data_IF_506046871099
#
_entry.id   IF_506046871099
#
_cell.length_a   1.000
_cell.length_b   1.000
_cell.length_c   1.000
_cell.angle_alpha   90.00
_cell.angle_beta   90.00
_cell.angle_gamma   90.00
#
_symmetry.space_group_name_H-M   'P 1'
#
loop_
_entity.id
_entity.type
_entity.pdbx_description
1 polymer ?
#
# COMPACT_ATOMS: atom_id res chain seq x y z
N UNK A 1 10.78 15.38 -8.48
CA UNK A 1 10.58 15.65 -10.16
C UNK A 1 11.99 15.13 -10.91
N UNK A 2 11.29 13.86 -11.38
CA UNK A 2 12.45 13.30 -12.43
C UNK A 2 12.44 14.33 -13.50
N UNK A 3 13.35 14.79 -14.33
CA UNK A 3 13.80 15.31 -15.68
C UNK A 3 13.67 14.89 -16.86
N UNK A 4 12.76 14.37 -17.48
CA UNK A 4 12.20 13.70 -18.33
C UNK A 4 13.33 13.45 -19.58
N UNK A 5 13.55 14.83 -20.07
CA UNK A 5 14.64 14.87 -21.14
C UNK A 5 15.92 13.93 -20.27
N UNK A 6 16.38 14.25 -19.35
CA UNK A 6 17.66 13.75 -18.83
C UNK A 6 17.70 12.15 -18.53
N UNK A 7 16.46 11.87 -18.27
CA UNK A 7 15.76 10.51 -18.03
C UNK A 7 16.23 9.42 -19.36
N UNK A 8 15.69 9.86 -20.64
CA UNK A 8 16.44 9.66 -22.34
C UNK A 8 17.03 9.62 -22.56
N UNK A 9 17.82 10.65 -22.61
CA UNK A 9 19.37 11.19 -22.50
C UNK A 9 20.13 9.98 -22.26
N UNK A 10 19.88 9.52 -20.63
CA UNK A 10 20.28 8.59 -19.98
C UNK A 10 19.89 7.23 -20.44
N UNK A 11 19.53 6.81 -21.37
CA UNK A 11 19.11 5.82 -22.25
C UNK A 11 18.04 4.56 -21.50
N UNK A 12 17.36 5.46 -20.59
CA UNK A 12 15.80 4.94 -20.23
C UNK A 12 14.95 5.21 -21.32
N UNK A 13 13.94 4.44 -21.65
CA UNK A 13 13.31 4.51 -22.90
C UNK A 13 11.82 4.83 -22.35
N UNK A 14 11.42 4.93 -21.43
CA UNK A 14 9.92 4.63 -20.80
C UNK A 14 10.18 5.88 -19.63
N UNK A 15 9.91 7.47 -19.78
CA UNK A 15 9.54 8.04 -18.33
C UNK A 15 8.19 8.82 -18.20
N UNK A 16 7.87 8.48 -17.25
CA UNK A 16 6.47 9.04 -16.99
C UNK A 16 6.37 10.54 -16.55
N UNK A 17 5.82 11.33 -17.66
CA UNK A 17 6.09 12.67 -17.91
C UNK A 17 4.63 13.15 -18.61
N UNK A 18 4.23 14.83 -18.69
CA UNK A 18 3.61 15.13 -19.59
C UNK A 18 5.17 15.27 -20.96
N UNK A 19 4.13 15.04 -22.26
CA UNK A 19 4.36 14.85 -23.18
C UNK A 19 5.05 16.07 -23.68
N UNK A 20 4.05 17.08 -23.52
CA UNK A 20 5.06 18.71 -23.50
C UNK A 20 5.58 18.97 -23.44
N UNK A 21 6.66 18.28 -22.08
CA UNK A 21 7.90 18.83 -21.58
C UNK A 21 9.12 18.22 -22.25
N UNK A 22 8.47 16.85 -22.67
CA UNK A 22 9.19 16.24 -24.07
C UNK A 22 9.52 16.97 -25.23
N UNK A 23 8.68 17.31 -25.93
CA UNK A 23 8.50 18.86 -26.84
C UNK A 23 8.69 19.92 -26.91
N UNK A 24 9.04 20.55 -25.73
CA UNK A 24 9.82 21.62 -25.15
C UNK A 24 11.11 21.50 -25.08
N UNK A 25 11.37 20.11 -24.62
CA UNK A 25 13.16 19.93 -24.76
C UNK A 25 13.47 19.82 -25.88
N UNK A 26 13.00 19.13 -26.54
CA UNK A 26 13.31 18.80 -28.47
C UNK A 26 13.62 20.28 -28.98
N UNK A 27 12.84 20.93 -29.01
CA UNK A 27 12.29 22.46 -29.77
C UNK A 27 13.17 23.88 -29.00
N UNK A 28 13.59 23.22 -27.52
CA UNK A 28 14.79 24.02 -27.61
C UNK A 28 16.15 23.52 -26.81
N UNK A 29 16.50 22.14 -28.26
CA UNK A 29 17.38 21.99 -28.06
C UNK A 29 18.05 21.00 -26.61
N UNK A 30 17.46 20.91 -25.61
CA UNK A 30 17.79 19.95 -24.68
C UNK A 30 17.53 18.73 -24.71
N UNK A 31 16.85 17.82 -25.44
CA UNK A 31 16.91 16.71 -25.85
C UNK A 31 17.73 16.80 -27.41
N UNK A 32 18.00 15.94 -27.56
CA UNK A 32 18.29 15.22 -29.88
C UNK A 32 17.26 14.57 -29.61
N UNK A 33 16.33 14.94 -30.79
CA UNK A 33 15.15 13.96 -31.35
C UNK A 33 15.54 13.09 -31.47
N UNK A 34 16.75 12.34 -32.00
CA UNK A 34 17.27 11.11 -32.12
C UNK A 34 17.16 10.36 -31.17
N UNK A 35 17.01 10.59 -29.58
CA UNK A 35 17.10 10.06 -28.29
C UNK A 35 15.58 9.44 -28.60
N UNK A 36 14.85 10.98 -28.44
CA UNK A 36 13.17 10.36 -28.72
C UNK A 36 12.74 9.24 -29.49
N UNK A 37 13.28 9.12 -30.45
CA UNK A 37 13.00 8.49 -32.07
C UNK A 37 13.50 6.81 -31.74
N UNK A 38 14.69 6.82 -30.69
CA UNK A 38 15.09 5.47 -30.53
C UNK A 38 14.18 5.09 -28.94
N UNK A 39 13.69 5.96 -28.28
CA UNK A 39 12.96 5.63 -26.92
C UNK A 39 11.35 5.11 -27.66
N UNK A 40 10.98 5.93 -28.45
CA UNK A 40 9.97 5.63 -29.29
C UNK A 40 9.59 4.28 -29.92
N UNK A 41 11.11 3.92 -30.70
CA UNK A 41 11.32 2.68 -31.36
C UNK A 41 11.07 1.64 -30.69
N UNK A 42 11.68 1.60 -29.17
CA UNK A 42 12.09 0.69 -28.44
C UNK A 42 10.60 -0.02 -27.95
N UNK A 43 9.84 1.28 -27.18
CA UNK A 43 8.59 1.30 -26.62
C UNK A 43 7.25 0.17 -27.82
N UNK A 44 7.90 0.77 -29.09
CA UNK A 44 6.89 0.55 -30.49
C UNK A 44 7.60 -1.04 -30.76
N UNK A 45 8.60 -1.81 -30.39
CA UNK A 45 8.82 -3.05 -30.95
C UNK A 45 8.45 -3.81 -29.59
N UNK A 46 8.35 -3.53 -28.00
CA UNK A 46 7.84 -4.05 -26.96
C UNK A 46 5.85 -3.82 -27.29
N UNK A 47 5.65 -3.58 -27.20
CA UNK A 47 4.24 -2.91 -28.15
C UNK A 47 3.94 -4.39 -29.30
N UNK A 48 4.32 -4.50 -30.41
CA UNK A 48 4.07 -5.58 -31.45
C UNK A 48 4.27 -6.42 -30.67
N UNK A 49 4.91 -6.56 -30.36
CA UNK A 49 5.07 -7.97 -30.05
C UNK A 49 4.76 -8.61 -28.76
N UNK A 50 4.45 -7.52 -27.99
CA UNK A 50 2.72 -8.02 -26.84
C UNK A 50 1.70 -8.21 -27.85
N UNK A 51 1.43 -7.31 -28.77
CA UNK A 51 0.14 -7.19 -29.83
C UNK A 51 0.20 -8.84 -30.26
N UNK A 52 1.30 -9.88 -30.73
CA UNK A 52 1.09 -10.72 -31.21
C UNK A 52 0.56 -11.68 -30.41
N UNK A 53 1.19 -11.61 -28.63
CA UNK A 53 0.67 -12.50 -28.02
C UNK A 53 -0.85 -12.94 -28.05
N UNK A 54 -1.38 -14.43 -27.48
CA UNK A 54 -2.61 -14.60 -27.61
C UNK A 54 -2.73 -13.79 -26.05
N UNK A 55 -4.42 -12.97 -25.88
CA UNK A 55 -4.43 -12.47 -24.92
C UNK A 55 -4.75 -13.31 -24.12
N UNK A 56 -4.63 -13.36 -22.65
CA UNK A 56 -4.77 -14.55 -21.42
C UNK A 56 -6.35 -13.89 -21.17
N UNK A 57 -7.45 -14.39 -22.42
CA UNK A 57 -8.49 -14.36 -22.04
C UNK A 57 -8.96 -15.14 -20.74
N UNK A 58 -8.63 -15.96 -20.54
CA UNK A 58 -9.22 -17.07 -19.45
C UNK A 58 -7.69 -17.11 -18.56
N UNK A 59 -7.47 -15.68 -17.28
CA UNK A 59 -6.97 -16.44 -16.93
C UNK A 59 -7.18 -16.81 -15.26
N UNK A 60 -7.08 -17.57 -14.59
CA UNK A 60 -8.17 -18.16 -13.38
C UNK A 60 -7.56 -17.17 -12.20
N UNK A 61 -8.41 -16.18 -11.81
CA UNK A 61 -8.52 -15.57 -10.86
C UNK A 61 -8.61 -16.10 -9.61
N UNK A 62 -8.94 -17.81 -9.53
CA UNK A 62 -9.61 -18.11 -8.57
C UNK A 62 -7.88 -18.73 -7.99
N UNK A 63 -7.40 -19.37 -8.35
CA UNK A 63 -5.94 -19.77 -8.36
C UNK A 63 -5.46 -18.93 -8.56
N UNK A 64 -5.03 -17.86 -8.56
CA UNK A 64 -3.94 -16.63 -8.36
C UNK A 64 -4.72 -15.95 -7.27
N UNK A 65 -5.91 -15.72 -6.54
CA UNK A 65 -6.00 -15.53 -5.45
C UNK A 65 -5.83 -16.26 -4.10
N UNK A 66 -6.05 -17.64 -4.48
CA UNK A 66 -5.77 -18.87 -3.73
C UNK A 66 -4.10 -18.31 -3.48
N UNK A 67 -3.23 -18.69 -4.40
CA UNK A 67 -1.80 -18.19 -4.24
C UNK A 67 -1.47 -16.85 -3.29
N UNK A 68 -2.29 -15.44 -3.70
CA UNK A 68 -2.15 -14.40 -3.09
C UNK A 68 -2.66 -14.55 -1.65
N UNK A 69 -3.88 -15.34 -1.37
CA UNK A 69 -3.78 -15.38 0.48
C UNK A 69 -3.02 -16.54 0.88
N UNK A 70 -1.99 -17.61 0.13
CA UNK A 70 -0.88 -17.95 0.95
C UNK A 70 -0.08 -17.37 0.87
N UNK A 71 0.73 -16.91 0.27
CA UNK A 71 1.63 -15.71 -0.19
C UNK A 71 1.39 -14.39 1.43
N UNK A 72 0.68 -14.23 1.51
CA UNK A 72 -0.03 -13.31 2.98
C UNK A 72 -0.02 -14.45 4.15
N UNK A 73 -0.22 -15.21 4.03
CA UNK A 73 0.11 -16.39 5.42
C UNK A 73 1.29 -16.29 5.57
N UNK A 74 2.11 -16.45 4.38
CA UNK A 74 3.52 -16.66 4.80
C UNK A 74 4.16 -15.65 5.17
N UNK A 75 3.84 -14.44 4.36
CA UNK A 75 4.64 -13.23 4.90
C UNK A 75 4.11 -12.81 6.17
N UNK A 76 3.46 -12.89 7.11
CA UNK A 76 3.54 -12.84 8.76
C UNK A 76 4.92 -13.19 9.22
N UNK A 77 5.28 -12.11 10.52
CA UNK A 77 6.64 -12.62 10.99
C UNK A 77 6.10 -12.53 12.26
N UNK A 78 5.84 -13.72 13.29
CA UNK A 78 5.88 -13.74 14.83
C UNK A 78 7.08 -12.81 15.75
N UNK A 79 6.93 -11.61 15.91
CA UNK A 79 8.59 -11.59 16.83
C UNK A 79 8.72 -11.78 17.83
N UNK A 80 7.26 -11.82 18.44
CA UNK A 80 7.60 -12.10 20.29
C UNK A 80 5.82 -12.79 20.63
N UNK A 81 5.84 -13.46 21.05
CA UNK A 81 4.33 -14.17 21.64
C UNK A 81 4.42 -14.70 23.08
N UNK A 82 3.98 -14.15 24.16
CA UNK A 82 3.78 -14.33 25.28
C UNK A 82 2.55 -15.02 26.12
N UNK A 83 2.04 -16.07 25.16
CA UNK A 83 0.24 -16.22 25.65
C UNK A 83 -0.46 -15.56 25.15
N UNK A 84 -0.72 -14.52 24.33
CA UNK A 84 -1.78 -13.76 23.61
C UNK A 84 -2.38 -14.18 22.23
N UNK A 85 -1.48 -15.02 21.70
CA UNK A 85 -1.93 -16.08 20.46
C UNK A 85 -1.50 -17.27 20.73
N UNK A 86 -2.31 -18.15 19.92
CA UNK A 86 -3.69 -17.81 19.27
C UNK A 86 -4.59 -17.47 19.92
N UNK A 87 -5.56 -16.41 19.35
CA UNK A 87 -6.84 -15.99 19.48
C UNK A 87 -7.90 -17.15 19.75
N UNK A 88 -8.67 -17.24 21.08
CA UNK A 88 -9.92 -18.21 21.24
C UNK A 88 -11.07 -17.56 20.31
N UNK A 89 -12.03 -19.07 20.05
CA UNK A 89 -12.78 -18.69 20.14
C UNK A 89 -14.01 -17.98 21.28
N UNK A 90 -14.83 -16.97 21.03
CA UNK A 90 -15.49 -16.56 22.11
C UNK A 90 -15.11 -15.15 23.07
N UNK A 91 -14.01 -14.84 22.85
CA UNK A 91 -13.23 -13.96 23.28
C UNK A 91 -13.56 -12.41 22.64
N UNK A 92 -13.63 -11.68 23.27
CA UNK A 92 -13.83 -10.28 22.80
C UNK A 92 -12.60 -9.86 22.71
N UNK A 93 -12.79 -8.84 21.09
CA UNK A 93 -11.70 -8.56 20.61
C UNK A 93 -11.95 -7.27 20.32
N UNK A 94 -10.94 -6.43 20.45
CA UNK A 94 -11.51 -5.19 20.08
C UNK A 94 -9.68 -4.78 18.75
N UNK A 95 -10.34 -4.52 17.96
CA UNK A 95 -9.61 -4.23 16.49
C UNK A 95 -9.31 -2.61 16.75
N UNK A 96 -7.98 -1.78 16.84
CA UNK A 96 -7.68 -0.93 16.98
C UNK A 96 -6.55 -0.55 15.70
N UNK A 97 -7.28 0.73 14.57
CA UNK A 97 -6.54 1.16 13.98
C UNK A 97 -6.69 1.34 12.61
N UNK A 98 -6.87 2.41 11.89
CA UNK A 98 -8.07 2.66 10.36
C UNK A 98 -7.71 1.59 9.00
N UNK A 99 -6.39 0.88 9.52
CA UNK A 99 -5.47 -0.19 9.16
C UNK A 99 -6.67 -1.51 8.71
N UNK A 100 -7.31 -1.49 9.93
CA UNK A 100 -7.75 -2.78 9.93
C UNK A 100 -9.27 -2.14 8.81
N UNK A 101 -9.86 -1.47 8.54
CA UNK A 101 -11.01 -1.36 8.09
C UNK A 101 -10.69 -1.17 6.42
N UNK A 102 -9.79 -0.10 6.48
CA UNK A 102 -8.79 0.48 5.40
C UNK A 102 -7.18 -0.06 5.29
N UNK A 103 -7.04 -0.64 4.17
CA UNK A 103 -5.99 -1.67 4.04
C UNK A 103 -4.90 -0.88 3.32
N UNK A 104 -3.75 -0.32 3.76
CA UNK A 104 -3.20 0.34 3.09
C UNK A 104 -2.39 0.09 1.70
N UNK A 105 -2.24 0.63 0.67
CA UNK A 105 -1.92 0.65 -0.85
C UNK A 105 -0.40 1.57 -0.81
N UNK A 106 0.86 0.94 -1.64
CA UNK A 106 1.01 1.55 -1.30
C UNK A 106 1.12 3.09 -3.12
N UNK A 107 1.96 4.03 -2.54
CA UNK A 107 1.18 5.29 -3.36
C UNK A 107 2.12 4.94 -4.84
N UNK A 108 0.56 5.54 -6.03
CA UNK A 108 0.94 5.39 -6.92
C UNK A 108 0.38 3.77 -7.77
N UNK A 109 -0.23 2.93 -6.64
CA UNK A 109 -0.55 1.64 -6.95
C UNK A 109 -2.22 1.11 -7.28
N UNK A 110 -2.77 1.05 -8.40
CA UNK A 110 -3.97 1.31 -8.32
C UNK A 110 -4.81 0.29 -7.52
N UNK A 111 -5.89 0.97 -6.53
CA UNK A 111 -6.31 -0.09 -6.18
C UNK A 111 -6.83 -1.31 -6.16
N UNK A 112 -6.32 -2.78 -5.71
CA UNK A 112 -7.10 -3.66 -6.35
C UNK A 112 -8.48 -3.58 -6.16
N UNK A 113 -9.05 -4.12 -7.22
CA UNK A 113 -10.59 -4.06 -7.26
C UNK A 113 -11.61 -4.89 -6.16
N UNK A 114 -10.45 -5.95 -5.10
CA UNK A 114 -11.20 -6.82 -4.70
C UNK A 114 -9.90 -7.16 -2.67
N UNK A 115 -10.31 -6.35 -2.17
CA UNK A 115 -9.16 -6.28 -0.88
C UNK A 115 -10.08 -6.58 0.03
N UNK A 116 -10.05 -7.97 0.71
CA UNK A 116 -10.60 -7.87 2.11
C UNK A 116 -10.02 -7.32 3.24
N UNK A 117 -10.28 -6.54 3.86
CA UNK A 117 -10.14 -6.37 5.20
C UNK A 117 -9.94 -6.98 6.32
N UNK A 118 -9.49 -6.39 7.14
CA UNK A 118 -9.09 -7.67 8.50
C UNK A 118 -10.79 -7.45 9.32
N UNK A 119 -11.42 -7.04 8.96
CA UNK A 119 -13.22 -6.65 9.55
C UNK A 119 -13.63 -7.69 8.96
N UNK A 120 -13.30 -7.13 7.40
CA UNK A 120 -14.50 -8.71 6.18
C UNK A 120 -13.90 -9.69 6.82
N UNK A 121 -12.62 -9.92 7.24
CA UNK A 121 -12.07 -10.93 7.41
C UNK A 121 -12.11 -11.96 8.95
N UNK A 122 -12.68 -11.01 9.89
CA UNK A 122 -13.07 -11.59 11.01
C UNK A 122 -14.32 -11.82 10.93
N UNK A 123 -15.27 -11.34 9.92
CA UNK A 123 -16.72 -11.48 9.65
C UNK A 123 -16.64 -12.86 9.03
N UNK A 124 -16.12 -12.87 7.88
CA UNK A 124 -15.80 -13.85 7.27
C UNK A 124 -15.60 -15.55 8.06
N UNK A 125 -14.94 -15.42 9.69
CA UNK A 125 -14.85 -16.68 10.07
C UNK A 125 -15.27 -16.61 11.64
N UNK A 126 -16.78 -15.61 11.30
CA UNK A 126 -17.20 -15.70 12.39
C UNK A 126 -16.86 -15.39 13.91
N UNK A 127 -15.75 -14.04 13.62
CA UNK A 127 -15.59 -13.37 14.98
C UNK A 127 -15.97 -12.38 14.99
N UNK A 128 -16.64 -12.20 16.06
CA UNK A 128 -17.07 -10.95 16.84
C UNK A 128 -16.42 -10.10 17.57
N UNK A 129 -15.47 -8.84 16.77
CA UNK A 129 -15.17 -8.05 17.03
C UNK A 129 -15.98 -6.35 17.44
N UNK A 130 -14.92 -5.94 18.26
CA UNK A 130 -14.76 -4.18 18.12
C UNK A 130 -14.22 -3.67 17.70
N UNK A 131 -15.08 -2.64 16.99
CA UNK A 131 -13.54 -1.94 15.64
C UNK A 131 -13.73 -0.19 16.03
N UNK A 132 -12.51 0.24 16.30
CA UNK A 132 -12.60 1.86 16.67
C UNK A 132 -11.09 2.10 15.77
N UNK A 133 -11.43 3.54 15.28
CA UNK A 133 -10.03 3.80 14.35
C UNK A 133 -9.01 4.00 15.48
N UNK A 134 -9.12 5.05 16.41
CA UNK A 134 -8.30 5.09 17.23
C UNK A 134 -6.93 6.08 16.67
N UNK A 135 -7.12 6.30 15.28
CA UNK A 135 -5.66 6.88 14.81
C UNK A 135 -6.04 7.22 13.36
N UNK A 136 -6.03 8.34 12.84
CA UNK A 136 -5.97 8.91 11.63
C UNK A 136 -4.89 7.93 10.22
N UNK A 137 -5.46 7.59 9.04
CA UNK A 137 -5.01 6.59 8.56
C UNK A 137 -3.96 7.54 7.68
N UNK A 138 -4.29 8.69 7.52
CA UNK A 138 -3.45 9.71 6.24
C UNK A 138 -2.47 10.57 7.17
N UNK A 139 -2.41 11.02 8.29
CA UNK A 139 -1.40 12.05 9.25
C UNK A 139 -0.85 11.51 10.72
N UNK A 140 0.47 11.80 10.85
CA UNK A 140 0.77 12.09 12.62
C UNK A 140 -0.02 12.97 13.23
N UNK A 141 -1.52 12.50 13.58
CA UNK A 141 -1.73 13.27 14.29
C UNK A 141 -2.92 12.71 15.69
N UNK A 142 -2.71 12.98 16.71
CA UNK A 142 -3.88 12.74 17.73
C UNK A 142 -5.08 13.17 17.85
N UNK A 143 -5.64 12.37 17.68
CA UNK A 143 -7.48 12.60 17.95
C UNK A 143 -7.73 12.37 19.13
N UNK A 144 -8.21 13.41 20.10
CA UNK A 144 -8.01 12.82 21.78
C UNK A 144 -9.15 11.76 22.11
N UNK A 145 -10.15 12.35 21.46
CA UNK A 145 -11.98 11.66 21.58
C UNK A 145 -11.77 9.87 20.80
N UNK A 146 -11.17 9.81 20.00
CA UNK A 146 -10.86 8.37 19.09
C UNK A 146 -9.62 7.83 20.34
N UNK A 147 -9.11 8.47 20.63
CA UNK A 147 -8.09 7.69 21.07
C UNK A 147 -8.46 7.13 22.59
N UNK A 148 -9.09 7.88 22.94
CA UNK A 148 -10.15 7.72 24.68
C UNK A 148 -10.82 6.57 23.95
N UNK A 149 -11.43 6.44 22.98
CA UNK A 149 -12.67 5.25 22.35
C UNK A 149 -11.80 4.01 22.42
N UNK A 150 -10.56 4.15 22.44
CA UNK A 150 -9.50 2.90 21.68
C UNK A 150 -9.44 2.33 23.09
N UNK A 151 -8.76 3.24 23.63
CA UNK A 151 -8.38 2.60 25.58
C UNK A 151 -9.46 1.83 26.28
N UNK A 152 -10.37 3.02 25.87
CA UNK A 152 -11.93 1.83 26.39
C UNK A 152 -11.84 0.83 25.84
N UNK A 153 -12.14 0.51 24.81
CA UNK A 153 -12.32 -0.78 23.89
C UNK A 153 -11.26 -1.15 24.74
N UNK A 154 -9.85 -1.13 24.21
CA UNK A 154 -9.01 -2.55 25.22
C UNK A 154 -9.36 -2.91 26.37
N UNK A 155 -9.92 -1.60 27.22
CA UNK A 155 -9.92 -2.07 28.91
C UNK A 155 -11.18 -2.90 28.65
N UNK A 156 -12.13 -3.19 27.77
CA UNK A 156 -13.59 -4.12 27.81
C UNK A 156 -12.99 -5.19 27.30
N UNK A 157 -12.26 -5.54 26.46
CA UNK A 157 -11.75 -6.75 25.36
C UNK A 157 -10.97 -7.53 26.58
N UNK A 158 -11.30 -9.07 26.28
CA UNK A 158 -9.76 -10.01 26.48
C UNK A 158 -8.71 -9.92 25.48
N UNK A 159 -8.80 -9.29 24.35
CA UNK A 159 -7.51 -8.63 23.23
C UNK A 159 -7.36 -7.45 22.94
N UNK A 160 -7.05 -6.90 22.40
CA UNK A 160 -6.51 -5.90 21.69
C UNK A 160 -5.36 -6.17 20.75
N UNK A 161 -6.31 -6.24 19.30
CA UNK A 161 -5.33 -5.94 18.23
C UNK A 161 -5.55 -4.57 17.60
N UNK A 162 -3.69 -3.89 17.09
CA UNK A 162 -3.95 -2.77 16.77
C UNK A 162 -3.02 -3.17 15.20
N UNK A 163 -3.43 -2.50 14.37
CA UNK A 163 -3.63 -2.34 12.96
C UNK A 163 -2.57 -1.26 12.60
N UNK A 164 -1.02 -1.10 13.02
CA UNK A 164 -0.38 -0.09 12.86
C UNK A 164 0.54 0.03 11.94
N UNK A 165 0.53 1.26 11.19
CA UNK A 165 1.59 1.39 9.65
C UNK A 165 1.55 2.76 9.73
N UNK A 166 2.81 3.48 8.57
CA UNK A 166 2.94 4.34 8.66
C UNK A 166 1.57 4.96 7.23
N UNK A 167 1.30 6.21 7.93
CA UNK A 167 0.72 6.93 7.08
C UNK A 167 1.15 6.79 5.34
N UNK A 168 -0.15 7.30 4.63
CA UNK A 168 0.22 7.92 3.37
C UNK A 168 1.49 9.07 3.19
N UNK A 169 1.17 9.94 4.05
CA UNK A 169 2.14 11.05 3.67
C UNK A 169 3.45 10.82 4.34
N UNK A 170 3.85 9.56 4.83
CA UNK A 170 5.14 9.29 5.72
C UNK A 170 5.78 8.72 4.51
N UNK A 171 5.44 8.26 2.93
CA UNK A 171 5.74 7.92 2.06
C UNK A 171 5.41 8.36 0.79
N UNK A 172 6.02 9.78 0.60
CA UNK A 172 6.17 9.95 -0.35
C UNK A 172 7.25 9.98 -1.55
N UNK A 173 6.83 9.58 -2.77
CA UNK A 173 8.12 8.79 -3.67
C UNK A 173 9.41 9.94 -3.98
N UNK A 174 9.04 11.02 -3.72
CA UNK A 174 10.05 12.40 -3.90
C UNK A 174 11.09 12.60 -2.57
N UNK A 175 10.66 11.76 -1.31
CA UNK A 175 11.16 12.03 0.26
C UNK A 175 11.61 10.88 0.69
N UNK A 176 12.53 10.59 1.43
CA UNK A 176 13.29 9.46 2.14
C UNK A 176 12.88 9.89 3.64
N UNK A 177 12.68 8.75 4.24
CA UNK A 177 12.06 8.34 5.32
C UNK A 177 12.88 9.13 6.57
N UNK A 178 13.51 10.10 7.74
CA UNK A 178 13.77 10.24 8.56
C UNK A 178 14.49 9.20 9.48
N UNK A 179 13.42 8.39 9.70
CA UNK A 179 13.61 7.33 10.75
C UNK A 179 12.12 6.12 10.65
N UNK A 180 12.80 5.29 11.17
CA UNK A 180 11.96 3.72 11.05
C UNK A 180 10.91 3.43 12.03
N UNK A 181 10.68 4.72 13.17
CA UNK A 181 9.72 5.12 14.22
C UNK A 181 8.34 4.75 13.63
N UNK A 182 6.98 4.48 14.00
CA UNK A 182 5.80 4.47 13.73
C UNK A 182 5.06 6.24 14.19
N UNK A 183 4.53 6.99 13.42
CA UNK A 183 4.25 7.64 14.08
C UNK A 183 3.67 8.12 15.45
N UNK A 184 3.84 9.12 15.66
CA UNK A 184 3.78 9.27 17.67
C UNK A 184 2.61 8.77 18.33
N UNK A 185 1.07 9.44 17.48
CA UNK A 185 -0.21 9.04 17.56
C UNK A 185 -0.33 7.66 18.34
N UNK A 186 0.46 6.56 16.87
CA UNK A 186 0.18 5.11 17.06
C UNK A 186 0.84 4.67 18.25
N UNK A 187 2.41 5.16 18.01
CA UNK A 187 3.24 4.93 19.52
C UNK A 187 2.48 4.91 20.99
N UNK A 188 1.94 6.11 20.93
CA UNK A 188 1.32 6.54 22.48
C UNK A 188 -0.03 5.62 22.98
N UNK A 189 -0.88 5.20 21.49
CA UNK A 189 -1.46 4.56 21.88
C UNK A 189 -1.26 3.18 22.19
N UNK A 190 -0.22 2.79 21.81
CA UNK A 190 0.07 1.30 21.69
C UNK A 190 1.18 0.76 23.47
N UNK A 191 1.27 2.15 23.69
CA UNK A 191 1.87 2.28 25.39
C UNK A 191 1.09 2.40 26.54
#
# INVERSE_FOLDING_TARGET
VQDPARTLAAGVDFAPADAGRLVDAVQSGALDESVLNRAASNIMCILLAASTQPSPADRDRTADRSLAVELAKQSGVLLRNLGALPLHKGQKVAYIGAFADHPRYSAGHPRAPQVTSAIDAAVLHDRKIHYIEGFPADRDQRDEAEFLRAVVAAEAADAAVIFAGLPECAELAAADRRHMRLPECQNNLIA
#
